data_IF_245952124495
#
_entry.id   IF_245952124495
#
_cell.length_a   1.000
_cell.length_b   1.000
_cell.length_c   1.000
_cell.angle_alpha   90.00
_cell.angle_beta   90.00
_cell.angle_gamma   90.00
#
_symmetry.space_group_name_H-M   'P 1'
#
loop_
_entity.id
_entity.type
_entity.pdbx_description
1 polymer ?
#
# COMPACT_ATOMS: atom_id res chain seq x y z
N UNK A 1 -4.49 -8.27 -10.85
CA UNK A 1 -3.81 -8.71 -9.56
C UNK A 1 -4.60 -7.55 -8.66
N UNK A 2 -4.77 -8.60 -7.51
CA UNK A 2 -5.58 -8.10 -6.16
C UNK A 2 -4.32 -8.06 -4.93
N UNK A 3 -3.90 -6.95 -4.56
CA UNK A 3 -2.78 -6.51 -3.59
C UNK A 3 -2.98 -5.93 -2.28
N UNK A 4 -2.69 -6.76 -1.50
CA UNK A 4 -3.19 -6.54 -0.21
C UNK A 4 -1.84 -5.86 0.69
N UNK A 5 -1.20 -5.09 1.43
CA UNK A 5 -0.39 -3.93 1.85
C UNK A 5 -0.62 -4.13 3.59
N UNK A 6 0.55 -4.71 3.94
CA UNK A 6 0.61 -3.60 5.71
C UNK A 6 -0.57 -4.58 6.19
N UNK A 7 -0.69 -3.77 7.62
CA UNK A 7 -1.58 -4.33 8.90
C UNK A 7 -0.80 -5.00 9.94
N UNK A 8 -2.00 -5.47 10.70
CA UNK A 8 -1.41 -6.14 11.83
C UNK A 8 -1.92 -7.40 12.78
N UNK A 9 -0.33 -8.07 12.76
CA UNK A 9 -0.66 -9.88 12.88
C UNK A 9 0.29 -10.16 13.11
N UNK A 10 0.64 -10.60 14.11
CA UNK A 10 0.39 -10.12 16.32
C UNK A 10 0.62 -8.38 16.09
N UNK A 11 2.51 -8.02 14.81
CA UNK A 11 2.66 -6.93 15.46
C UNK A 11 2.08 -6.09 13.74
N UNK A 12 2.88 -5.04 13.94
CA UNK A 12 2.93 -4.24 12.26
C UNK A 12 3.67 -4.46 11.18
N UNK A 13 3.18 -4.78 10.13
CA UNK A 13 3.95 -5.52 9.06
C UNK A 13 4.37 -4.60 7.81
N UNK A 14 5.41 -4.89 7.22
CA UNK A 14 5.37 -4.28 5.85
C UNK A 14 4.96 -5.10 4.60
N UNK A 15 4.46 -6.29 4.88
CA UNK A 15 4.38 -7.40 3.73
C UNK A 15 3.59 -6.69 2.92
N UNK A 16 3.76 -6.54 1.44
CA UNK A 16 2.92 -7.09 0.25
C UNK A 16 2.33 -8.46 -0.19
N UNK A 17 1.12 -8.77 -0.09
CA UNK A 17 0.98 -9.97 -0.67
C UNK A 17 -0.29 -9.65 -2.05
N UNK A 18 -0.30 -10.70 -2.84
CA UNK A 18 -1.24 -10.44 -4.13
C UNK A 18 -1.81 -11.85 -4.52
N UNK A 19 -2.70 -11.53 -5.32
CA UNK A 19 -3.66 -12.84 -5.71
C UNK A 19 -4.11 -12.80 -7.42
N UNK A 20 -3.78 -13.26 -7.97
CA UNK A 20 -4.25 -13.39 -9.41
C UNK A 20 -6.05 -13.49 -9.85
N UNK A 21 -6.37 -12.58 -9.66
CA UNK A 21 -7.78 -12.44 -9.77
C UNK A 21 -8.99 -13.48 -10.81
N UNK A 22 -8.11 -13.87 -11.80
CA UNK A 22 -8.72 -14.77 -12.64
C UNK A 22 -8.71 -16.35 -12.09
N UNK A 23 -7.77 -16.37 -11.11
CA UNK A 23 -7.85 -17.74 -10.66
C UNK A 23 -7.77 -17.75 -9.25
N UNK A 24 -8.13 -19.36 -8.37
CA UNK A 24 -7.84 -19.70 -7.32
C UNK A 24 -6.83 -19.87 -6.75
N UNK A 25 -6.26 -19.96 -5.47
CA UNK A 25 -4.96 -19.92 -5.07
C UNK A 25 -4.68 -18.67 -3.92
N UNK A 26 -3.91 -19.11 -3.35
CA UNK A 26 -3.52 -18.41 -1.97
C UNK A 26 -2.57 -17.05 -2.46
N UNK A 27 -2.69 -15.91 -1.75
CA UNK A 27 -1.29 -15.36 -1.77
C UNK A 27 -0.05 -15.19 -1.40
N UNK A 28 0.42 -14.87 -3.37
CA UNK A 28 1.48 -15.15 -3.03
C UNK A 28 2.63 -13.93 -2.45
N UNK A 29 3.85 -13.74 -2.07
CA UNK A 29 4.48 -12.87 -1.84
C UNK A 29 5.07 -11.48 -2.77
N UNK A 30 3.87 -10.51 -2.77
CA UNK A 30 5.10 -9.75 -3.65
C UNK A 30 5.84 -8.71 -3.67
N UNK A 31 6.45 -8.41 -2.70
CA UNK A 31 7.23 -7.17 -1.67
C UNK A 31 7.19 -6.71 -0.44
N UNK A 32 7.93 -5.82 -0.22
CA UNK A 32 7.52 -5.14 0.99
C UNK A 32 7.19 -4.05 0.78
N UNK A 33 6.69 -3.08 1.94
CA UNK A 33 6.40 -1.54 1.73
C UNK A 33 7.95 -1.05 2.25
N UNK A 34 8.32 0.44 2.49
CA UNK A 34 9.01 0.94 2.73
C UNK A 34 9.33 0.73 4.33
N UNK A 35 8.37 0.75 5.04
CA UNK A 35 7.92 0.59 6.14
C UNK A 35 7.09 -0.36 7.08
N UNK A 36 6.69 -0.87 7.97
CA UNK A 36 5.80 -1.83 8.54
C UNK A 36 4.55 -0.64 9.29
N UNK A 37 3.50 -0.52 8.83
CA UNK A 37 2.41 0.30 9.34
C UNK A 37 0.94 -0.39 9.10
N UNK A 38 -0.18 0.01 9.54
CA UNK A 38 -1.64 0.10 9.23
C UNK A 38 -2.34 0.93 9.58
N UNK A 39 -3.70 1.03 9.12
CA UNK A 39 -4.57 1.69 9.14
C UNK A 39 -4.37 2.83 8.26
N UNK A 40 -3.49 2.25 7.27
CA UNK A 40 -3.58 3.14 5.90
C UNK A 40 -4.92 4.18 5.53
N UNK A 41 -4.75 5.28 4.80
CA UNK A 41 -5.63 5.72 4.25
C UNK A 41 -6.60 5.38 2.87
N UNK A 42 -6.44 4.07 2.71
CA UNK A 42 -6.88 3.44 1.79
C UNK A 42 -5.51 3.19 0.76
N UNK A 43 -6.27 2.86 -0.27
CA UNK A 43 -5.62 2.72 -2.04
C UNK A 43 -6.27 3.55 -3.18
N UNK A 44 -5.17 3.75 -3.57
CA UNK A 44 -5.37 4.59 -4.99
C UNK A 44 -5.09 3.86 -6.02
N UNK A 45 -5.23 3.67 -7.22
CA UNK A 45 -4.59 2.65 -8.84
C UNK A 45 -4.97 3.75 -10.07
N UNK A 46 -4.41 3.31 -10.50
CA UNK A 46 -4.07 3.23 -11.93
C UNK A 46 -4.32 1.84 -12.92
N UNK A 47 -4.43 2.02 -13.67
CA UNK A 47 -4.13 -0.03 -14.45
C UNK A 47 -2.97 -0.40 -14.24
N UNK A 48 -1.73 0.46 -14.07
CA UNK A 48 -0.60 -0.22 -13.94
C UNK A 48 -0.02 -0.25 -12.47
N UNK A 49 -0.14 1.35 -11.71
CA UNK A 49 0.27 1.67 -10.11
C UNK A 49 -0.93 1.63 -9.17
N UNK A 50 -0.17 1.19 -7.98
CA UNK A 50 -1.07 0.98 -6.81
C UNK A 50 -0.40 2.52 -5.86
N UNK A 51 -0.77 3.32 -5.20
CA UNK A 51 -0.58 4.59 -4.90
C UNK A 51 -0.96 4.83 -2.73
N UNK A 52 -0.17 4.51 -2.06
CA UNK A 52 -0.90 4.41 -0.27
C UNK A 52 -0.22 5.33 -0.15
N UNK A 53 -0.97 6.31 1.20
CA UNK A 53 -0.72 6.79 1.78
C UNK A 53 -0.93 6.89 3.11
N UNK A 54 0.07 7.73 4.29
CA UNK A 54 -0.29 7.57 5.39
C UNK A 54 -0.01 6.33 6.15
N UNK A 55 -0.81 6.14 7.63
CA UNK A 55 -0.73 5.20 8.43
C UNK A 55 -0.08 4.88 9.64
N UNK A 56 -0.25 4.55 9.98
CA UNK A 56 0.19 4.08 11.57
C UNK A 56 1.08 3.13 11.75
N UNK A 57 2.41 3.33 12.50
CA UNK A 57 3.11 2.96 12.51
C UNK A 57 3.41 2.27 14.00
N UNK A 58 3.99 0.89 14.29
CA UNK A 58 4.54 0.97 15.88
C UNK A 58 5.62 1.36 16.59
N UNK A 59 6.03 1.80 17.47
CA UNK A 59 5.04 2.00 18.26
C UNK A 59 4.16 3.46 17.86
N UNK A 60 3.57 4.60 17.36
CA UNK A 60 3.11 5.44 16.83
C UNK A 60 4.55 6.58 16.42
N UNK A 61 4.43 7.41 15.82
CA UNK A 61 2.63 7.92 15.56
C UNK A 61 2.48 7.58 14.06
N UNK A 62 1.36 8.36 13.56
CA UNK A 62 0.98 8.34 12.08
C UNK A 62 2.61 9.07 11.74
N UNK A 63 2.34 8.14 10.32
CA UNK A 63 3.49 9.30 9.14
C UNK A 63 2.53 9.80 7.87
N UNK A 64 3.78 10.41 7.05
CA UNK A 64 3.11 11.19 6.29
C UNK A 64 3.88 10.68 4.80
N UNK A 65 4.35 9.56 4.81
CA UNK A 65 4.88 8.50 3.55
C UNK A 65 3.94 8.62 2.52
N UNK A 66 4.17 8.67 1.09
CA UNK A 66 3.61 7.88 0.25
C UNK A 66 4.21 7.16 -0.72
N UNK A 67 3.96 5.99 -0.68
CA UNK A 67 4.59 5.31 -1.61
C UNK A 67 3.84 4.56 -2.54
N UNK A 68 4.18 4.07 -3.56
CA UNK A 68 3.74 2.92 -4.86
C UNK A 68 4.62 2.22 -5.08
N UNK A 69 3.82 1.15 -5.80
CA UNK A 69 4.60 -0.41 -6.83
C UNK A 69 3.67 -0.39 -7.62
N UNK A 70 4.26 -0.89 -9.04
CA UNK A 70 3.69 -1.26 -10.30
C UNK A 70 2.86 -2.91 -10.21
N UNK A 71 1.78 -3.07 -10.41
CA UNK A 71 0.84 -3.96 -10.76
C UNK A 71 1.82 -5.03 -11.60
N UNK A 72 2.29 -5.05 -12.50
CA UNK A 72 2.96 -6.18 -13.74
C UNK A 72 4.15 -6.72 -12.61
N UNK A 73 4.94 -5.99 -11.81
CA UNK A 73 6.47 -6.37 -11.86
C UNK A 73 6.19 -6.82 -9.88
N UNK A 74 6.57 -7.81 -9.37
CA UNK A 74 6.82 -7.93 -8.11
C UNK A 74 8.13 -7.29 -7.26
N UNK A 75 8.06 -6.49 -6.54
CA UNK A 75 8.93 -5.83 -5.92
C UNK A 75 8.43 -5.07 -4.59
N UNK A 76 9.28 -4.02 -3.80
CA UNK A 76 8.88 -3.51 -2.62
C UNK A 76 8.77 -2.04 -3.04
N UNK A 77 8.01 -1.39 -2.38
CA UNK A 77 7.47 -0.01 -2.52
C UNK A 77 8.16 0.70 -2.70
N UNK A 78 8.07 1.88 -3.46
CA UNK A 78 9.15 3.25 -3.80
C UNK A 78 8.47 4.39 -3.42
N UNK A 79 9.43 5.28 -2.42
CA UNK A 79 8.95 6.31 -2.10
C UNK A 79 8.44 7.23 -3.00
N UNK A 80 6.99 7.86 -3.06
CA UNK A 80 6.65 8.79 -4.04
C UNK A 80 6.57 10.37 -4.13
N UNK A 81 6.61 10.34 -1.77
CA UNK A 81 6.58 11.79 -1.53
C UNK A 81 5.72 12.34 -0.26
N UNK A 82 5.48 12.88 0.24
CA UNK A 82 4.97 12.86 1.73
C UNK A 82 3.57 13.46 1.03
N UNK A 83 2.59 12.92 2.34
CA UNK A 83 1.38 13.79 2.79
C UNK A 83 1.61 15.60 3.67
N UNK A 84 1.12 16.65 3.17
CA UNK A 84 0.99 17.76 4.26
C UNK A 84 1.40 17.56 5.37
N UNK A 85 0.82 16.82 5.78
CA UNK A 85 0.16 16.08 7.73
C UNK A 85 0.81 14.98 7.98
N UNK A 86 1.13 14.11 8.61
CA UNK A 86 1.19 12.96 9.17
C UNK A 86 -0.44 11.88 9.65
N UNK A 87 -0.74 11.48 9.18
CA UNK A 87 -2.30 10.72 9.38
C UNK A 87 -2.60 9.54 8.75
N UNK A 88 -3.44 9.15 9.64
CA UNK A 88 -4.02 7.75 9.70
C UNK A 88 -5.55 7.73 9.01
N UNK A 89 -5.74 6.06 8.84
CA UNK A 89 -7.54 6.21 8.56
C UNK A 89 -8.19 7.17 7.21
N UNK A 90 -7.36 7.56 6.42
CA UNK A 90 -7.64 8.34 5.82
C UNK A 90 -8.79 7.99 4.57
N UNK A 91 -9.22 8.73 3.67
CA UNK A 91 -9.89 8.46 2.61
C UNK A 91 -8.82 8.52 1.21
N UNK A 92 -9.04 7.74 0.38
CA UNK A 92 -8.57 8.09 -1.04
C UNK A 92 -9.30 7.29 -2.08
N UNK A 93 -8.99 8.17 -3.42
CA UNK A 93 -10.00 7.78 -4.51
C UNK A 93 -8.84 8.17 -5.86
N UNK A 94 -9.72 7.20 -6.74
CA UNK A 94 -9.24 7.18 -8.23
C UNK A 94 -9.94 7.14 -9.30
N UNK A 95 -9.86 7.66 -10.36
CA UNK A 95 -10.83 6.94 -11.17
C UNK A 95 -10.07 6.38 -12.13
N UNK A 96 -8.83 5.69 -11.64
CA UNK A 96 -8.09 4.59 -12.98
C UNK A 96 -6.97 5.04 -13.28
N UNK A 97 -7.11 5.95 -14.00
CA UNK A 97 -6.94 6.71 -15.52
C UNK A 97 -5.69 7.41 -15.48
N UNK A 98 -4.87 7.16 -14.04
CA UNK A 98 -3.62 7.09 -13.97
C UNK A 98 -2.89 8.25 -13.92
N UNK A 99 -3.69 9.36 -13.42
CA UNK A 99 -3.42 10.86 -12.99
C UNK A 99 -3.37 11.84 -13.23
N UNK A 100 -4.08 11.95 -14.87
CA UNK A 100 -4.00 13.01 -15.46
C UNK A 100 -5.64 14.13 -14.60
#
# INVERSE_FOLDING_TARGET
>A
RGVFAGGWSPNVVNIIDYITTATLGNAVDFGDMTEAKYSMSGSMSSKTRMVIGGGHRNPSPAVNTIEYWEFATTGNGTDFGDLSAAKSSGGQCSNAHGGL
#
